data_IF_704000061845
#
_entry.id   IF_704000061845
#
_cell.length_a   1.000
_cell.length_b   1.000
_cell.length_c   1.000
_cell.angle_alpha   90.00
_cell.angle_beta   90.00
_cell.angle_gamma   90.00
#
_symmetry.space_group_name_H-M   'P 1'
#
loop_
_entity.id
_entity.type
_entity.pdbx_description
1 polymer ?
#
# COMPACT_ATOMS: atom_id res chain seq x y z
N UNK A 1 2.18 33.19 51.78
CA UNK A 1 3.95 32.50 52.29
C UNK A 1 2.62 31.12 51.48
N UNK A 2 3.28 30.34 50.32
CA UNK A 2 2.84 28.96 50.08
C UNK A 2 4.13 28.45 49.71
N UNK A 3 4.05 27.17 49.95
CA UNK A 3 5.31 26.73 50.30
C UNK A 3 5.13 26.07 48.74
N UNK A 4 6.74 25.97 47.93
CA UNK A 4 7.02 24.78 47.21
C UNK A 4 7.43 23.54 47.35
N UNK A 5 7.29 22.94 46.86
CA UNK A 5 8.06 21.28 47.34
C UNK A 5 9.03 21.38 46.14
N UNK A 6 10.29 20.85 46.75
CA UNK A 6 11.78 20.51 45.55
C UNK A 6 11.67 20.26 45.04
N UNK A 7 12.11 20.00 43.67
CA UNK A 7 12.51 19.04 42.49
C UNK A 7 13.83 18.19 42.98
N UNK A 8 13.70 16.85 43.47
CA UNK A 8 15.11 16.05 43.98
C UNK A 8 15.17 15.14 42.53
N UNK A 9 16.57 15.80 42.37
CA UNK A 9 17.45 14.86 41.57
C UNK A 9 17.75 13.51 41.87
N UNK A 10 17.21 12.58 41.23
CA UNK A 10 17.90 11.19 41.05
C UNK A 10 16.93 9.80 41.08
N UNK A 11 16.20 9.90 40.05
CA UNK A 11 15.27 8.56 38.99
C UNK A 11 16.04 8.46 38.31
N UNK A 12 17.55 8.11 38.23
CA UNK A 12 18.13 7.20 37.56
C UNK A 12 17.49 5.61 37.35
N UNK A 13 16.34 5.38 36.55
CA UNK A 13 15.96 3.84 35.94
C UNK A 13 17.21 3.27 35.43
N UNK A 14 17.41 1.93 36.17
CA UNK A 14 18.95 0.86 35.98
C UNK A 14 18.58 0.60 35.05
N UNK A 15 20.16 1.11 34.07
CA UNK A 15 20.59 0.09 32.71
C UNK A 15 20.17 -1.05 32.24
N UNK A 16 20.04 -1.64 33.62
CA UNK A 16 19.38 -3.39 33.28
C UNK A 16 18.06 -3.56 32.96
N UNK A 17 17.11 -2.63 32.77
CA UNK A 17 15.74 -2.48 32.31
C UNK A 17 15.89 -2.30 31.03
N UNK A 18 16.41 -1.03 30.30
CA UNK A 18 17.00 -1.10 29.01
C UNK A 18 17.62 -1.87 28.06
N UNK A 19 18.29 -2.81 28.98
CA UNK A 19 18.93 -3.97 28.33
C UNK A 19 18.04 -5.48 28.44
N UNK A 20 17.01 -4.88 28.87
CA UNK A 20 15.92 -6.44 28.31
C UNK A 20 14.97 -5.73 27.22
N UNK A 21 14.57 -4.79 27.36
CA UNK A 21 13.48 -4.48 26.16
C UNK A 21 14.72 -4.36 24.81
N UNK A 22 15.81 -3.94 24.40
CA UNK A 22 16.94 -4.05 23.25
C UNK A 22 16.73 -5.45 22.93
N UNK A 23 16.88 -6.83 23.44
CA UNK A 23 17.37 -7.91 23.34
C UNK A 23 16.19 -8.74 22.54
N UNK A 24 14.68 -8.25 22.21
CA UNK A 24 13.79 -8.64 21.62
C UNK A 24 13.76 -7.84 20.31
N UNK A 25 14.44 -7.04 19.89
CA UNK A 25 14.48 -6.24 18.37
C UNK A 25 15.49 -6.74 17.67
N UNK A 26 15.97 -7.91 18.03
CA UNK A 26 17.53 -8.08 17.07
C UNK A 26 17.37 -9.44 16.33
N UNK A 27 16.03 -9.96 16.32
CA UNK A 27 16.23 -11.54 15.54
C UNK A 27 15.40 -10.58 14.54
N UNK A 28 16.64 -11.22 12.72
CA UNK A 28 15.29 -11.14 11.70
C UNK A 28 13.97 -10.51 11.72
N UNK A 29 13.37 -10.22 11.21
CA UNK A 29 12.28 -9.97 10.28
C UNK A 29 11.83 -11.82 10.86
N UNK A 30 11.64 -12.33 11.38
CA UNK A 30 11.42 -13.75 11.34
C UNK A 30 9.91 -13.77 11.08
N UNK A 31 10.12 -14.41 9.63
CA UNK A 31 9.44 -14.32 8.75
C UNK A 31 7.81 -15.17 9.66
N UNK A 32 7.25 -14.22 9.91
CA UNK A 32 6.06 -14.62 10.86
C UNK A 32 5.13 -15.77 10.26
N UNK A 33 5.18 -16.89 10.35
CA UNK A 33 4.44 -18.23 9.42
C UNK A 33 3.29 -17.52 9.28
N UNK A 34 2.61 -17.45 8.03
CA UNK A 34 1.12 -17.17 7.88
C UNK A 34 -0.16 -16.44 8.36
N UNK A 35 0.52 -15.64 9.40
CA UNK A 35 -0.66 -15.18 10.27
C UNK A 35 -1.05 -13.64 10.71
N UNK A 36 -0.12 -12.89 10.25
CA UNK A 36 -0.43 -11.62 10.12
C UNK A 36 -1.38 -11.36 8.88
N UNK A 37 -1.45 -11.84 8.23
CA UNK A 37 -2.59 -11.30 7.02
C UNK A 37 -3.83 -11.65 7.24
N UNK A 38 -5.25 -11.38 7.70
CA UNK A 38 -6.44 -12.37 7.30
C UNK A 38 -6.03 -12.39 5.91
N UNK A 39 -6.57 -13.62 5.59
CA UNK A 39 -6.76 -13.90 4.02
C UNK A 39 -7.24 -12.81 3.40
N UNK A 40 -6.47 -12.39 2.82
CA UNK A 40 -7.25 -10.83 2.07
C UNK A 40 -7.58 -11.31 1.11
N UNK A 41 -7.57 -12.21 0.78
CA UNK A 41 -8.92 -12.55 -0.67
C UNK A 41 -9.93 -13.53 -1.01
N UNK A 42 -10.34 -13.44 0.49
CA UNK A 42 -11.85 -14.34 0.79
C UNK A 42 -12.94 -12.92 -0.13
N UNK A 43 -12.59 -11.91 -0.10
CA UNK A 43 -13.90 -10.79 -1.45
C UNK A 43 -13.59 -10.95 -2.58
N UNK A 44 -11.89 -11.70 -2.71
CA UNK A 44 -12.30 -11.49 -4.26
C UNK A 44 -12.70 -12.88 -4.47
N UNK A 45 -12.55 -14.43 -3.67
CA UNK A 45 -13.07 -14.98 -4.25
C UNK A 45 -14.42 -15.38 -3.95
N UNK A 46 -15.24 -14.79 -3.01
CA UNK A 46 -16.56 -14.40 -2.60
C UNK A 46 -17.09 -13.72 -4.11
N UNK A 47 -16.67 -12.65 -5.11
CA UNK A 47 -16.87 -11.43 -6.07
C UNK A 47 -16.29 -12.45 -7.01
N UNK A 48 -16.29 -13.56 -6.91
CA UNK A 48 -15.71 -14.50 -8.67
C UNK A 48 -16.85 -15.64 -8.20
N UNK A 49 -18.00 -15.35 -7.12
CA UNK A 49 -19.22 -16.22 -7.13
C UNK A 49 -19.90 -15.32 -8.36
N UNK A 50 -20.05 -16.67 -9.39
CA UNK A 50 -21.59 -16.60 -10.36
C UNK A 50 -22.08 -15.45 -9.92
N UNK A 51 -22.32 -14.16 -10.77
CA UNK A 51 -23.81 -13.49 -10.60
C UNK A 51 -25.25 -14.24 -10.92
N UNK A 52 -25.84 -14.75 -10.08
CA UNK A 52 -27.06 -15.59 -10.14
C UNK A 52 -28.28 -14.91 -11.34
N UNK A 53 -27.83 -13.73 -11.63
CA UNK A 53 -28.88 -12.97 -12.73
C UNK A 53 -28.08 -13.38 -14.08
N UNK A 54 -26.82 -13.49 -14.53
CA UNK A 54 -26.31 -12.54 -15.85
C UNK A 54 -25.46 -14.41 -16.42
N UNK A 55 -25.19 -15.40 -15.95
CA UNK A 55 -24.38 -16.47 -16.16
C UNK A 55 -23.26 -16.11 -16.58
N UNK A 56 -22.67 -15.27 -16.63
CA UNK A 56 -20.83 -14.77 -16.30
C UNK A 56 -20.20 -14.85 -15.66
N UNK A 57 -19.12 -15.19 -16.20
CA UNK A 57 -17.99 -15.53 -14.91
C UNK A 57 -17.52 -14.37 -14.66
N UNK A 58 -17.53 -14.12 -13.21
CA UNK A 58 -17.03 -12.46 -13.18
C UNK A 58 -15.28 -12.48 -13.39
N UNK A 59 -14.91 -11.08 -14.09
CA UNK A 59 -13.79 -10.60 -14.96
C UNK A 59 -12.91 -10.14 -13.65
N UNK A 60 -11.62 -10.55 -13.16
CA UNK A 60 -10.78 -9.80 -11.64
C UNK A 60 -9.58 -9.25 -12.68
N UNK A 61 -9.36 -8.15 -12.36
CA UNK A 61 -8.18 -7.39 -12.83
C UNK A 61 -7.77 -7.07 -11.55
N UNK A 62 -5.85 -6.78 -11.57
CA UNK A 62 -5.50 -6.47 -10.70
C UNK A 62 -4.84 -5.41 -11.06
N UNK A 63 -5.18 -3.99 -10.57
CA UNK A 63 -4.77 -2.51 -11.10
C UNK A 63 -3.01 -2.09 -10.31
N UNK A 64 -2.43 -2.12 -10.59
CA UNK A 64 -0.63 -1.79 -9.23
C UNK A 64 -1.14 -0.67 -9.85
N UNK A 65 -0.77 0.63 -8.85
CA UNK A 65 -0.70 1.96 -9.02
C UNK A 65 0.16 2.13 -8.30
N UNK A 66 1.09 3.48 -8.44
CA UNK A 66 2.31 4.31 -7.76
C UNK A 66 3.26 3.90 -7.53
N UNK A 67 4.31 4.73 -6.94
CA UNK A 67 5.80 4.12 -6.94
C UNK A 67 5.95 3.35 -5.77
N UNK A 68 7.20 2.65 -5.88
CA UNK A 68 7.78 1.72 -4.90
C UNK A 68 9.20 2.35 -4.59
N UNK A 69 9.21 2.38 -3.09
CA UNK A 69 10.25 2.65 -2.37
C UNK A 69 11.36 1.60 -2.45
N UNK A 70 12.72 1.72 -2.03
CA UNK A 70 13.83 0.69 -1.87
C UNK A 70 14.61 1.27 -0.79
N UNK A 71 14.37 0.68 0.46
CA UNK A 71 15.31 0.98 1.51
C UNK A 71 16.78 0.90 1.03
N UNK A 72 17.39 2.24 2.05
CA UNK A 72 19.11 1.42 2.17
C UNK A 72 18.96 0.59 3.35
N UNK A 73 19.07 1.16 4.32
CA UNK A 73 18.72 0.79 6.26
C UNK A 73 17.91 -0.33 6.57
N UNK A 74 18.43 -0.94 7.62
CA UNK A 74 17.45 -1.88 7.98
C UNK A 74 16.08 -1.21 9.12
N UNK A 75 16.63 -0.09 9.74
CA UNK A 75 16.06 0.89 10.10
C UNK A 75 15.71 1.95 9.00
N UNK A 76 15.05 1.72 7.99
CA UNK A 76 15.03 3.34 7.03
C UNK A 76 14.62 4.34 7.26
N UNK A 77 15.18 5.35 6.81
CA UNK A 77 15.39 6.72 7.47
C UNK A 77 15.41 7.26 5.92
N UNK A 78 16.42 6.55 4.48
CA UNK A 78 16.86 6.87 3.78
C UNK A 78 16.43 5.71 2.85
N UNK A 79 15.18 5.96 1.69
CA UNK A 79 15.38 5.22 0.46
C UNK A 79 15.29 6.05 -0.84
N UNK A 80 15.22 5.29 -1.75
CA UNK A 80 15.00 5.74 -3.37
C UNK A 80 13.50 5.18 -3.70
N UNK A 81 13.07 6.31 -4.22
CA UNK A 81 12.20 6.58 -4.25
C UNK A 81 11.76 6.76 -6.01
N UNK A 82 10.97 5.30 -6.84
CA UNK A 82 10.37 5.19 -8.24
C UNK A 82 9.04 6.36 -8.12
N UNK A 83 9.16 7.64 -8.15
CA UNK A 83 8.08 8.09 -8.51
C UNK A 83 6.94 8.12 -9.24
N UNK A 84 5.66 7.90 -8.66
CA UNK A 84 4.43 7.76 -9.75
C UNK A 84 3.39 8.43 -8.52
N UNK A 85 2.32 9.53 -9.10
CA UNK A 85 1.25 10.01 -8.69
C UNK A 85 0.01 9.00 -8.43
N UNK A 86 0.10 7.90 -9.14
CA UNK A 86 -0.98 7.01 -9.28
C UNK A 86 -2.37 6.99 -9.79
N UNK A 87 -2.24 8.58 -10.92
CA UNK A 87 -3.41 8.67 -11.81
C UNK A 87 -3.78 8.19 -12.50
N UNK A 88 -2.95 6.96 -13.36
CA UNK A 88 -3.19 6.28 -14.57
C UNK A 88 -3.55 4.81 -13.77
N UNK A 89 -3.17 4.47 -12.72
CA UNK A 89 -3.85 3.15 -12.20
C UNK A 89 -5.44 3.42 -11.31
N UNK A 90 -5.41 4.85 -10.54
CA UNK A 90 -6.57 5.09 -10.22
C UNK A 90 -7.70 4.84 -10.99
N UNK A 91 -7.33 6.07 -12.48
CA UNK A 91 -8.26 6.12 -13.74
C UNK A 91 -8.69 4.42 -13.96
N UNK A 92 -7.61 4.00 -14.18
CA UNK A 92 -8.13 2.87 -14.99
C UNK A 92 -8.88 2.13 -13.61
N UNK A 93 -8.64 1.80 -12.80
CA UNK A 93 -9.71 1.39 -11.59
C UNK A 93 -11.02 1.54 -12.11
N UNK A 94 -11.41 3.07 -12.22
CA UNK A 94 -12.75 3.54 -12.37
C UNK A 94 -13.57 2.97 -13.94
N UNK A 95 -12.80 2.86 -14.60
CA UNK A 95 -12.90 2.28 -16.16
C UNK A 95 -13.21 0.71 -16.01
N UNK A 96 -12.48 0.38 -15.31
CA UNK A 96 -12.49 -1.80 -15.23
C UNK A 96 -14.09 -1.75 -13.86
N UNK A 97 -14.50 -1.37 -13.09
CA UNK A 97 -14.79 -1.08 -12.43
C UNK A 97 -16.46 -0.83 -13.36
N UNK A 98 -16.51 0.50 -14.09
CA UNK A 98 -17.94 0.64 -15.26
C UNK A 98 -17.87 -0.64 -16.17
N UNK A 99 -16.60 -1.38 -16.24
CA UNK A 99 -16.69 -2.07 -17.39
C UNK A 99 -17.40 -3.60 -16.71
N UNK A 100 -17.71 -3.71 -15.61
CA UNK A 100 -18.39 -4.70 -15.06
C UNK A 100 -17.06 -5.73 -14.53
N UNK A 101 -16.14 -5.60 -13.81
CA UNK A 101 -14.81 -5.99 -13.24
C UNK A 101 -14.85 -6.16 -12.22
N UNK A 102 -14.56 -6.95 -11.44
CA UNK A 102 -14.16 -6.98 -10.19
C UNK A 102 -12.86 -5.97 -10.06
N UNK A 103 -12.20 -5.56 -9.14
CA UNK A 103 -11.02 -4.55 -9.44
C UNK A 103 -9.97 -4.86 -7.77
N UNK A 104 -8.71 -5.71 -7.92
CA UNK A 104 -7.89 -5.54 -6.99
C UNK A 104 -7.10 -4.30 -7.31
N UNK A 105 -6.84 -3.05 -6.41
CA UNK A 105 -6.47 -1.73 -6.34
C UNK A 105 -5.18 -2.33 -5.78
N UNK A 106 -3.61 -2.84 -6.19
CA UNK A 106 -2.81 -2.29 -5.37
C UNK A 106 -1.89 -1.01 -5.76
N UNK A 107 -2.00 -0.68 -4.61
CA UNK A 107 -1.66 0.82 -4.54
C UNK A 107 -0.76 1.67 -3.42
N UNK A 108 -0.05 2.56 -3.72
CA UNK A 108 1.13 2.66 -2.76
C UNK A 108 0.53 3.61 -2.18
N UNK A 109 0.41 3.75 -0.65
CA UNK A 109 0.34 4.64 -0.06
C UNK A 109 0.60 6.02 -0.14
N UNK A 110 -0.52 7.39 -0.17
CA UNK A 110 -0.53 8.47 0.06
C UNK A 110 -0.67 9.15 -1.48
N UNK A 111 -0.69 8.02 -2.64
CA UNK A 111 -1.16 8.07 -3.93
C UNK A 111 -2.73 8.50 -4.35
N UNK A 112 -2.88 8.67 -5.63
CA UNK A 112 -4.06 9.19 -6.11
C UNK A 112 -5.01 7.89 -5.96
N UNK A 113 -6.19 7.95 -5.42
CA UNK A 113 -7.19 6.73 -5.39
C UNK A 113 -8.23 7.10 -6.20
N UNK A 114 -9.13 5.78 -6.67
CA UNK A 114 -10.09 6.04 -7.59
C UNK A 114 -11.21 6.53 -6.90
N UNK A 115 -11.71 7.54 -7.65
CA UNK A 115 -12.51 8.40 -7.50
C UNK A 115 -12.34 9.77 -6.55
N UNK A 116 -11.34 9.64 -5.86
CA UNK A 116 -10.57 10.93 -5.32
C UNK A 116 -10.20 11.74 -6.71
N UNK A 117 -9.81 11.48 -7.58
CA UNK A 117 -9.46 12.25 -8.40
C UNK A 117 -9.36 13.74 -9.26
N UNK A 118 -10.94 13.92 -9.23
CA UNK A 118 -11.34 15.32 -9.08
C UNK A 118 -11.86 16.15 -7.76
N UNK A 119 -11.35 15.45 -6.64
CA UNK A 119 -11.23 15.93 -5.46
C UNK A 119 -10.22 17.02 -5.47
N UNK A 120 -9.80 18.42 -4.99
CA UNK A 120 -8.55 18.89 -4.73
C UNK A 120 -7.63 18.55 -4.10
N UNK A 121 -6.60 18.91 -3.66
CA UNK A 121 -5.25 18.31 -3.15
C UNK A 121 -5.63 18.30 -1.81
N UNK A 122 -6.27 18.87 -0.78
CA UNK A 122 -6.64 18.98 0.23
C UNK A 122 -8.21 19.01 0.69
N UNK A 123 -8.42 17.86 0.19
CA UNK A 123 -10.19 17.85 0.42
C UNK A 123 -10.48 18.04 1.29
N UNK A 124 -9.85 17.47 2.54
CA UNK A 124 -10.49 18.05 3.99
C UNK A 124 -10.33 19.60 4.78
N UNK A 125 -9.76 19.86 3.98
CA UNK A 125 -9.58 21.78 4.80
C UNK A 125 -10.67 22.29 3.22
N UNK A 126 -10.45 21.86 1.91
CA UNK A 126 -11.30 22.47 0.92
C UNK A 126 -12.76 22.50 0.82
N UNK A 127 -13.46 21.02 1.09
CA UNK A 127 -14.38 20.53 0.67
C UNK A 127 -15.33 20.43 1.84
N UNK A 128 -14.89 21.12 3.03
CA UNK A 128 -15.76 21.13 4.13
C UNK A 128 -15.63 22.63 5.24
N UNK A 129 -16.68 22.92 5.86
CA UNK A 129 -16.90 24.37 6.29
C UNK A 129 -17.73 23.62 7.58
N UNK A 130 -16.92 24.20 8.64
CA UNK A 130 -17.80 24.21 9.75
C UNK A 130 -19.18 24.90 9.76
N UNK A 131 -20.54 24.31 10.21
CA UNK A 131 -21.85 24.71 10.34
C UNK A 131 -21.48 24.68 12.32
N UNK A 132 -21.73 26.00 12.34
CA UNK A 132 -21.61 26.33 14.01
C UNK A 132 -20.01 25.46 15.03
N UNK A 133 -20.02 25.88 15.87
CA UNK A 133 -18.97 25.13 16.98
C UNK A 133 -19.18 23.81 17.10
N UNK A 134 -20.04 22.83 16.22
CA UNK A 134 -20.96 21.13 16.72
C UNK A 134 -20.87 20.31 15.51
N UNK A 135 -20.62 21.08 14.16
CA UNK A 135 -20.82 20.21 12.75
C UNK A 135 -20.06 20.36 12.09
N UNK A 136 -20.16 19.63 10.86
CA UNK A 136 -18.98 19.68 9.39
C UNK A 136 -19.71 19.48 8.42
N UNK A 137 -20.57 20.24 7.67
CA UNK A 137 -20.67 20.17 6.22
C UNK A 137 -19.71 19.72 5.48
N UNK A 138 -20.19 19.69 4.00
CA UNK A 138 -19.72 19.79 2.86
C UNK A 138 -19.70 20.82 2.41
N UNK A 139 -18.61 21.90 1.64
CA UNK A 139 -19.10 23.08 0.81
C UNK A 139 -19.99 23.14 -0.58
N UNK A 140 -20.99 23.69 -0.26
CA UNK A 140 -21.64 23.55 -1.40
C UNK A 140 -21.40 23.34 -2.87
N UNK A 141 -20.09 23.81 -3.34
CA UNK A 141 -18.87 23.89 -4.48
C UNK A 141 -18.57 22.70 -4.72
N UNK A 142 -18.56 21.99 -3.76
CA UNK A 142 -17.67 20.36 -3.70
C UNK A 142 -19.08 19.39 -3.61
N UNK A 143 -20.11 19.83 -2.90
CA UNK A 143 -20.97 19.26 -2.37
C UNK A 143 -21.08 17.40 -3.66
N UNK A 144 -21.61 18.00 -5.07
CA UNK A 144 -21.53 16.73 -5.40
C UNK A 144 -20.70 16.05 -6.17
N UNK A 145 -19.32 16.70 -6.40
CA UNK A 145 -18.20 15.42 -6.20
C UNK A 145 -18.04 14.77 -5.37
N UNK A 146 -18.02 15.18 -4.09
CA UNK A 146 -17.61 14.65 -2.80
C UNK A 146 -18.72 13.62 -2.99
N UNK A 147 -20.03 13.99 -3.11
CA UNK A 147 -21.17 12.69 -2.83
C UNK A 147 -20.85 11.78 -3.73
N UNK A 148 -20.26 12.13 -4.77
CA UNK A 148 -20.13 11.46 -5.80
C UNK A 148 -19.35 10.25 -5.70
N UNK A 149 -18.20 10.89 -5.21
CA UNK A 149 -16.93 10.17 -4.67
C UNK A 149 -17.15 9.21 -3.50
N UNK A 150 -17.91 9.42 -2.45
CA UNK A 150 -17.94 8.98 -1.60
C UNK A 150 -18.90 7.47 -2.03
N UNK A 151 -20.46 7.82 -2.45
CA UNK A 151 -21.33 7.00 -3.35
C UNK A 151 -20.48 6.02 -4.27
N UNK A 152 -20.23 6.18 -4.85
CA UNK A 152 -18.98 5.28 -5.94
C UNK A 152 -18.17 4.20 -5.36
N UNK A 153 -17.47 4.93 -4.78
CA UNK A 153 -16.55 4.41 -3.50
C UNK A 153 -17.02 2.60 -2.89
N UNK A 154 -18.23 3.59 -2.33
CA UNK A 154 -19.18 2.84 -0.93
C UNK A 154 -19.69 1.91 -2.13
N UNK A 155 -20.26 1.71 -2.64
CA UNK A 155 -20.68 1.04 -3.77
C UNK A 155 -19.82 -0.28 -3.99
N UNK A 156 -18.90 0.37 -4.57
CA UNK A 156 -17.89 -0.88 -5.30
C UNK A 156 -16.98 -1.64 -4.07
N UNK A 157 -16.96 -0.98 -3.22
CA UNK A 157 -16.29 -2.17 -1.48
C UNK A 157 -17.10 -2.28 -1.06
N UNK A 158 -18.56 -2.07 -1.14
CA UNK A 158 -19.51 -2.95 -0.35
C UNK A 158 -20.17 -3.97 -1.49
N UNK A 159 -20.31 -3.63 -2.78
CA UNK A 159 -20.58 -4.26 -3.72
C UNK A 159 -19.62 -6.09 -3.45
N UNK A 160 -18.49 -5.75 -3.09
CA UNK A 160 -17.33 -6.41 -3.25
C UNK A 160 -16.63 -6.27 -5.21
N UNK A 161 -16.92 -5.53 -5.49
CA UNK A 161 -16.22 -5.22 -6.95
C UNK A 161 -14.76 -4.22 -6.46
N UNK A 162 -14.43 -4.06 -5.29
CA UNK A 162 -13.26 -2.92 -5.38
C UNK A 162 -12.63 -3.45 -3.53
N UNK A 163 -10.89 -4.38 -4.14
CA UNK A 163 -10.30 -4.69 -3.01
C UNK A 163 -9.28 -4.13 -3.14
N UNK A 164 -9.06 -2.90 -1.92
CA UNK A 164 -7.55 -2.16 -1.83
C UNK A 164 -6.35 -2.43 -1.06
N UNK A 165 -5.33 -2.55 -1.75
CA UNK A 165 -4.72 -3.08 -1.29
C UNK A 165 -3.09 -2.25 -1.02
N UNK A 166 -2.75 -1.32 -0.12
CA UNK A 166 -1.61 -0.59 0.31
C UNK A 166 -0.70 -1.07 0.34
N UNK A 167 0.89 -0.80 -0.49
CA UNK A 167 2.03 -1.17 -0.68
C UNK A 167 3.13 -0.13 -0.22
N UNK A 168 4.07 0.07 0.05
CA UNK A 168 5.24 1.23 -0.12
C UNK A 168 6.47 1.11 -0.58
N UNK A 169 7.02 -0.20 0.20
CA UNK A 169 8.12 -0.77 -0.63
C UNK A 169 8.42 -2.07 -1.66
N UNK A 170 9.46 -2.17 -2.29
CA UNK A 170 9.23 -3.08 -3.10
C UNK A 170 9.02 -3.95 -2.70
N UNK A 171 9.74 -4.67 -1.48
CA UNK A 171 8.93 -5.96 -0.65
C UNK A 171 8.19 -6.44 -0.87
N UNK A 172 7.00 -5.27 -0.22
CA UNK A 172 5.60 -5.38 0.09
C UNK A 172 4.74 -5.46 -0.92
N UNK A 173 5.48 -5.01 -2.29
CA UNK A 173 4.67 -4.73 -3.65
C UNK A 173 4.86 -6.24 -4.03
N UNK A 174 6.15 -6.78 -4.35
CA UNK A 174 6.41 -8.14 -5.09
C UNK A 174 5.61 -9.39 -3.64
N UNK A 175 5.65 -9.21 -2.69
CA UNK A 175 4.99 -10.36 -1.95
C UNK A 175 3.62 -10.08 -1.96
N UNK A 176 3.00 -9.40 -2.12
CA UNK A 176 1.37 -8.65 -2.02
C UNK A 176 0.85 -9.20 -3.54
N UNK A 177 1.73 -8.93 -4.42
CA UNK A 177 1.65 -9.60 -6.03
C UNK A 177 1.71 -10.60 -6.01
N UNK A 178 2.66 -11.49 -5.69
CA UNK A 178 2.75 -12.55 -6.02
C UNK A 178 1.57 -13.54 -4.80
N UNK A 179 1.01 -12.76 -3.90
CA UNK A 179 -0.16 -13.63 -3.54
C UNK A 179 -1.71 -13.29 -4.40
N UNK A 180 -1.61 -12.38 -4.80
CA UNK A 180 -2.71 -12.18 -5.65
C UNK A 180 -2.58 -12.97 -6.96
N UNK A 181 -1.22 -13.34 -7.47
CA UNK A 181 -1.16 -13.66 -8.87
C UNK A 181 -1.77 -15.72 -8.48
N UNK A 182 -1.11 -16.31 -7.21
CA UNK A 182 -0.81 -17.04 -6.83
C UNK A 182 -2.47 -17.45 -6.50
N UNK A 183 -3.35 -16.93 -5.90
CA UNK A 183 -5.06 -16.69 -5.64
C UNK A 183 -6.05 -16.89 -7.04
N UNK A 184 -5.38 -15.83 -7.81
CA UNK A 184 -5.99 -15.58 -9.12
C UNK A 184 -5.66 -16.81 -10.56
N UNK A 185 -4.67 -17.52 -10.20
CA UNK A 185 -4.19 -18.91 -10.84
C UNK A 185 -5.89 -19.34 -11.08
N UNK A 186 -6.72 -19.46 -10.46
CA UNK A 186 -7.67 -20.39 -10.61
C UNK A 186 -8.73 -20.43 -11.58
N UNK A 187 -9.11 -18.64 -11.72
CA UNK A 187 -9.40 -17.97 -12.74
C UNK A 187 -9.10 -18.44 -14.04
N UNK A 188 -8.36 -18.32 -14.53
CA UNK A 188 -7.45 -18.40 -15.83
C UNK A 188 -7.52 -17.25 -16.65
N UNK A 189 -8.56 -17.32 -17.93
CA UNK A 189 -8.55 -16.11 -18.85
C UNK A 189 -9.54 -15.21 -18.30
N UNK A 190 -9.83 -15.24 -16.93
CA UNK A 190 -11.01 -14.23 -16.55
C UNK A 190 -10.33 -13.52 -15.58
N UNK A 191 -8.87 -13.77 -15.56
CA UNK A 191 -7.61 -12.67 -14.53
C UNK A 191 -7.13 -12.39 -15.68
N UNK A 192 -6.74 -10.86 -15.10
CA UNK A 192 -6.21 -9.95 -15.90
C UNK A 192 -4.90 -9.25 -14.95
N UNK A 193 -4.18 -9.15 -15.19
CA UNK A 193 -3.14 -8.11 -14.42
C UNK A 193 -2.64 -6.59 -15.25
N UNK A 194 -2.83 -5.38 -14.87
CA UNK A 194 -2.75 -4.36 -15.03
C UNK A 194 -1.94 -3.49 -14.17
N UNK A 195 -0.61 -3.49 -15.12
CA UNK A 195 0.93 -3.07 -14.29
C UNK A 195 0.99 -1.99 -14.43
N UNK A 196 0.40 -1.10 -13.74
CA UNK A 196 0.84 0.01 -13.96
C UNK A 196 1.59 1.08 -13.06
N UNK A 197 2.21 0.35 -11.91
CA UNK A 197 3.13 0.89 -11.02
C UNK A 197 4.67 1.06 -11.52
N UNK A 198 5.19 2.22 -10.73
CA UNK A 198 6.29 2.18 -11.02
C UNK A 198 7.30 1.48 -9.98
N UNK A 199 7.48 0.56 -10.47
CA UNK A 199 8.73 -0.42 -9.96
C UNK A 199 9.89 0.09 -10.04
N UNK A 200 10.56 -0.13 -8.93
CA UNK A 200 12.23 0.09 -8.91
C UNK A 200 13.33 -1.07 -8.95
N UNK A 201 13.89 -1.15 -10.45
CA UNK A 201 14.59 -1.73 -11.41
C UNK A 201 15.49 -2.78 -10.26
N UNK A 202 16.31 -1.56 -9.43
CA UNK A 202 17.44 -2.04 -8.24
C UNK A 202 16.72 -2.25 -7.26
N UNK A 203 17.18 -3.19 -6.20
CA UNK A 203 16.76 -3.22 -4.75
C UNK A 203 18.29 -3.43 -3.96
N UNK A 204 18.38 -3.33 -2.86
CA UNK A 204 19.67 -3.76 -1.79
C UNK A 204 18.81 -5.05 -1.57
N UNK A 205 19.93 -5.75 -1.19
CA UNK A 205 19.57 -7.32 -0.47
C UNK A 205 19.71 -6.96 1.30
N UNK A 206 18.37 -7.66 2.05
CA UNK A 206 18.52 -7.48 3.36
C UNK A 206 20.00 -7.60 3.95
N UNK A 207 20.62 -8.46 3.68
CA UNK A 207 21.92 -9.29 3.97
C UNK A 207 23.12 -8.45 3.97
N UNK A 208 23.02 -7.21 3.06
CA UNK A 208 23.63 -5.71 2.66
C UNK A 208 22.94 -4.76 3.34
N UNK A 209 21.93 -4.82 3.86
CA UNK A 209 21.19 -3.34 4.16
C UNK A 209 22.15 -2.97 5.91
N UNK A 210 22.28 -2.06 5.82
CA UNK A 210 23.18 -1.50 7.17
C UNK A 210 22.40 -1.70 8.55
N UNK A 211 22.47 -1.54 9.55
CA UNK A 211 20.97 -1.73 11.01
C UNK A 211 21.51 0.13 11.39
N UNK A 212 21.98 1.46 10.83
CA UNK A 212 21.96 2.35 11.43
C UNK A 212 23.14 2.62 12.80
N UNK A 213 24.36 3.36 12.63
CA UNK A 213 24.54 4.77 11.93
C UNK A 213 25.24 4.46 11.00
N UNK A 214 25.17 5.53 9.90
CA UNK A 214 26.41 6.01 9.25
C UNK A 214 26.68 7.46 10.68
N UNK A 215 27.63 6.84 10.80
CA UNK A 215 28.68 7.94 11.44
C UNK A 215 29.19 9.02 11.05
N UNK A 216 28.88 10.49 10.98
CA UNK A 216 30.00 10.98 10.96
C UNK A 216 30.90 10.69 9.70
N UNK A 217 30.81 10.73 8.27
CA UNK A 217 32.00 10.05 7.51
C UNK A 217 31.68 11.27 6.08
N UNK A 218 32.44 11.91 5.93
CA UNK A 218 32.86 13.22 5.12
C UNK A 218 33.66 12.11 3.77
N UNK A 219 33.35 10.62 3.42
CA UNK A 219 33.54 10.18 2.32
C UNK A 219 32.53 9.39 1.24
N UNK A 220 32.65 9.85 0.36
CA UNK A 220 31.78 9.34 -0.82
C UNK A 220 31.23 7.98 -0.79
N UNK A 221 29.71 8.14 -0.15
CA UNK A 221 28.55 6.92 -0.66
C UNK A 221 28.92 6.39 -1.76
N UNK A 222 29.45 5.38 -2.15
CA UNK A 222 29.00 4.27 -3.24
C UNK A 222 28.12 3.20 -2.50
N UNK A 223 26.66 3.27 -3.47
CA UNK A 223 26.15 2.52 -3.29
C UNK A 223 26.21 1.74 -4.36
N UNK A 224 26.06 0.09 -3.45
CA UNK A 224 25.98 -0.75 -4.70
C UNK A 224 24.32 -2.31 -4.73
N UNK A 225 23.92 -1.36 -5.58
CA UNK A 225 22.63 -1.67 -5.96
C UNK A 225 22.15 -3.17 -6.56
N UNK A 226 21.46 -4.53 -6.91
CA UNK A 226 21.30 -5.35 -7.18
C UNK A 226 20.32 -4.96 -7.76
N UNK A 227 20.19 -5.76 -9.32
CA UNK A 227 19.10 -5.62 -10.31
C UNK A 227 17.82 -6.55 -10.05
N UNK A 228 16.54 -6.06 -9.44
CA UNK A 228 15.42 -6.81 -9.32
C UNK A 228 15.11 -8.06 -10.77
N UNK A 229 15.91 -9.04 -10.59
CA UNK A 229 15.70 -10.45 -11.16
C UNK A 229 14.91 -10.12 -12.07
N UNK A 230 14.58 -10.39 -13.13
CA UNK A 230 13.59 -11.03 -14.52
C UNK A 230 13.48 -12.36 -14.46
N UNK A 231 14.22 -13.18 -13.84
CA UNK A 231 14.31 -14.68 -14.07
C UNK A 231 13.90 -15.43 -13.81
N UNK A 232 13.07 -15.27 -13.45
CA UNK A 232 11.53 -16.20 -13.14
C UNK A 232 10.67 -16.03 -12.73
N UNK A 233 10.60 -14.54 -12.18
CA UNK A 233 9.08 -14.30 -11.87
C UNK A 233 8.23 -13.75 -12.61
N UNK A 234 8.89 -12.76 -13.08
CA UNK A 234 8.19 -12.12 -14.54
C UNK A 234 8.13 -12.86 -16.06
N UNK A 235 8.95 -13.39 -16.26
CA UNK A 235 8.96 -14.65 -17.53
C UNK A 235 7.63 -15.94 -17.40
N UNK A 236 7.16 -15.67 -16.03
CA UNK A 236 5.84 -16.71 -15.50
C UNK A 236 5.12 -16.00 -15.72
N UNK A 237 4.81 -14.71 -15.33
CA UNK A 237 3.59 -13.71 -15.34
C UNK A 237 3.56 -13.33 -16.87
N UNK A 238 4.68 -13.09 -17.86
CA UNK A 238 4.47 -13.01 -19.23
C UNK A 238 3.76 -14.37 -19.84
N UNK A 239 4.02 -15.07 -19.38
CA UNK A 239 3.91 -16.54 -20.04
C UNK A 239 1.91 -16.56 -19.99
N UNK A 240 1.85 -16.22 -18.41
CA UNK A 240 0.21 -16.90 -17.72
C UNK A 240 -1.26 -15.23 -18.59
N UNK A 241 0.10 -14.30 -19.44
CA UNK A 241 -1.32 -13.04 -19.59
C UNK A 241 -1.17 -12.97 -21.06
N UNK A 242 -0.86 -14.71 -21.21
CA UNK A 242 -1.19 -14.28 -23.28
C UNK A 242 -1.34 -15.67 -23.26
N UNK A 243 -2.05 -16.74 -22.52
CA UNK A 243 -2.48 -18.14 -23.30
C UNK A 243 -3.51 -17.93 -22.45
#
# INVERSE_FOLDING_TARGET
MCSHPAYNRNDHLPLSIIASSARNSLQQPRIQRASIFPSPLSPVHEASRIDPGNGKANRVVCVTSGGTTVPLEKRCVRYIDNFSSGHRGSASTEYFLKAGYSVIFLYRRGTCQPFCRSLPDDPLLECFTSTDDSSIQVDPSHAEVVKRAIAENRSAVNGGFLLKLPFTTIFEYLQILRMIAVSLRSLGPSAMFYLAAAVSDFYVPWESMVIIYSFLALFWLNLQLEMVGCSSIFVLFFFFVVS
#
